data_IF_514908445725
#
_entry.id   IF_514908445725
#
_cell.length_a   1.000
_cell.length_b   1.000
_cell.length_c   1.000
_cell.angle_alpha   90.00
_cell.angle_beta   90.00
_cell.angle_gamma   90.00
#
_symmetry.space_group_name_H-M   'P 1'
#
loop_
_entity.id
_entity.type
_entity.pdbx_description
1 polymer ?
#
# COMPACT_ATOMS: atom_id res chain seq x y z
N UNK A 1 1.92 3.35 16.25
CA UNK A 1 1.46 2.43 15.17
C UNK A 1 2.32 3.39 13.83
N UNK A 2 2.48 2.50 12.88
CA UNK A 2 2.53 2.87 11.70
C UNK A 2 1.78 3.17 10.31
N UNK A 3 1.93 3.94 9.65
CA UNK A 3 0.59 4.23 8.21
C UNK A 3 1.81 4.30 6.95
N UNK A 4 0.61 3.93 5.84
CA UNK A 4 1.06 4.00 4.69
C UNK A 4 0.59 4.72 3.41
N UNK A 5 1.03 5.68 2.42
CA UNK A 5 0.17 6.22 1.27
C UNK A 5 0.46 5.40 0.41
N UNK A 6 -1.14 4.83 -0.14
CA UNK A 6 -0.98 3.57 -1.32
C UNK A 6 -1.44 3.98 -2.27
N UNK A 7 -0.98 3.57 -3.50
CA UNK A 7 -2.43 3.50 -5.03
C UNK A 7 -2.94 2.23 -5.00
N UNK A 8 -4.09 2.26 -5.55
CA UNK A 8 -4.68 1.03 -6.22
C UNK A 8 -4.25 0.98 -7.33
N UNK A 9 -3.50 0.14 -8.01
CA UNK A 9 -3.48 -0.39 -9.51
C UNK A 9 -4.60 0.01 -10.86
N UNK A 10 -5.77 0.06 -10.31
CA UNK A 10 -6.85 0.28 -10.67
C UNK A 10 -7.20 1.65 -10.76
N UNK A 11 -6.73 2.67 -9.67
CA UNK A 11 -7.29 3.77 -9.35
C UNK A 11 -6.43 4.94 -9.08
N UNK A 12 -6.61 6.10 -9.52
CA UNK A 12 -5.85 7.47 -9.82
C UNK A 12 -5.66 7.53 -8.29
N UNK A 13 -6.63 7.07 -7.41
CA UNK A 13 -6.73 8.09 -6.18
C UNK A 13 -5.77 6.81 -5.14
N UNK A 14 -5.17 7.89 -4.15
CA UNK A 14 -4.40 7.85 -3.01
C UNK A 14 -4.99 7.32 -1.59
N UNK A 15 -4.64 6.48 -0.89
CA UNK A 15 -5.68 5.86 0.16
C UNK A 15 -4.38 6.06 0.92
N UNK A 16 -4.80 5.97 2.58
CA UNK A 16 -4.08 5.74 3.85
C UNK A 16 -4.54 4.48 4.42
N UNK A 17 -3.61 3.85 4.68
CA UNK A 17 -3.52 2.37 5.20
C UNK A 17 -2.41 2.11 6.88
N UNK A 18 -3.10 1.44 8.22
CA UNK A 18 -2.31 1.32 8.88
C UNK A 18 -1.16 -0.28 8.38
N UNK A 19 -0.31 0.09 8.91
CA UNK A 19 0.55 -1.09 8.72
C UNK A 19 0.96 -1.67 9.92
N UNK A 20 1.10 -3.28 10.05
CA UNK A 20 1.48 -4.24 11.14
C UNK A 20 2.60 -3.11 12.16
N UNK A 21 3.00 -3.86 13.25
CA UNK A 21 3.92 -3.26 13.94
C UNK A 21 5.39 -3.67 13.77
N UNK A 22 5.18 -4.93 13.47
CA UNK A 22 6.29 -5.38 12.85
C UNK A 22 6.66 -5.52 11.37
N UNK A 23 6.19 -4.76 10.55
CA UNK A 23 6.51 -4.37 9.25
C UNK A 23 6.85 -3.14 8.87
N UNK A 24 7.70 -2.95 7.99
CA UNK A 24 8.71 -1.54 7.79
C UNK A 24 8.24 -1.69 5.78
N UNK A 25 7.40 -0.80 5.69
CA UNK A 25 6.76 -0.84 4.01
C UNK A 25 8.12 0.18 3.54
N UNK A 26 8.59 0.09 2.09
CA UNK A 26 9.22 1.33 1.24
C UNK A 26 8.52 1.42 0.06
N UNK A 27 8.96 2.81 -0.14
CA UNK A 27 7.90 3.15 -1.65
C UNK A 27 8.71 2.18 -2.86
N UNK A 28 7.37 1.88 -3.23
CA UNK A 28 7.30 1.19 -4.71
C UNK A 28 7.07 -0.40 -4.20
N UNK A 29 6.83 -0.62 -3.20
CA UNK A 29 6.63 -2.09 -2.57
C UNK A 29 5.42 -2.29 -2.82
N UNK A 30 4.90 -3.49 -3.26
CA UNK A 30 3.39 -4.08 -3.39
C UNK A 30 3.28 -4.77 -2.65
N UNK A 31 1.77 -3.95 -2.29
CA UNK A 31 1.19 -4.85 -0.92
C UNK A 31 0.07 -5.16 -1.31
N UNK A 32 -0.50 -5.92 0.05
CA UNK A 32 -1.84 -5.95 -0.57
C UNK A 32 -2.99 -5.70 0.94
N UNK A 33 -3.86 -5.06 0.34
CA UNK A 33 -4.70 -4.17 1.24
C UNK A 33 -6.38 -4.77 1.14
N UNK A 34 -6.84 -4.53 2.68
CA UNK A 34 -8.37 -5.21 2.01
C UNK A 34 -9.53 -4.13 2.43
N UNK A 35 -9.78 -3.52 1.48
CA UNK A 35 -11.32 -2.38 1.26
C UNK A 35 -12.47 -3.02 1.26
N UNK A 36 -13.73 -2.45 1.65
CA UNK A 36 -15.44 -3.03 1.15
C UNK A 36 -15.67 -3.54 0.31
N UNK A 37 -14.75 -3.32 -0.96
CA UNK A 37 -15.00 -4.70 -2.38
C UNK A 37 -13.72 -5.87 -2.14
N UNK A 38 -13.16 -6.09 -1.31
CA UNK A 38 -12.39 -7.16 -0.91
C UNK A 38 -10.94 -6.92 -1.25
N UNK A 39 -9.78 -7.75 -1.43
CA UNK A 39 -8.38 -7.35 -1.39
C UNK A 39 -7.91 -6.99 -2.66
N UNK A 40 -7.46 -5.85 -2.64
CA UNK A 40 -7.03 -5.20 -3.62
C UNK A 40 -5.65 -4.95 -3.63
N UNK A 41 -4.23 -5.46 -4.69
CA UNK A 41 -2.99 -4.98 -5.06
C UNK A 41 -2.94 -3.60 -5.21
N UNK A 42 -1.88 -3.13 -4.49
CA UNK A 42 -1.94 -1.27 -3.82
C UNK A 42 0.07 -0.92 -3.97
N UNK A 43 0.41 -0.31 -4.47
CA UNK A 43 1.66 0.03 -4.12
C UNK A 43 1.87 1.01 -3.49
N UNK A 44 2.86 1.02 -2.47
CA UNK A 44 3.12 2.32 -1.79
C UNK A 44 4.06 3.42 -2.33
N UNK A 45 3.34 4.36 -1.94
CA UNK A 45 3.69 6.10 -2.75
C UNK A 45 4.89 6.48 -1.56
N UNK A 46 4.89 6.07 -0.44
CA UNK A 46 6.52 6.63 0.31
C UNK A 46 6.26 5.51 1.24
N UNK A 47 7.32 5.58 2.20
CA UNK A 47 7.98 4.45 3.39
C UNK A 47 6.97 4.49 4.38
N UNK A 48 6.51 3.52 5.06
CA UNK A 48 5.68 3.65 6.53
C UNK A 48 6.33 4.48 7.02
N UNK A 49 5.33 5.43 7.75
CA UNK A 49 5.96 6.42 9.00
C UNK A 49 4.94 6.62 9.79
N UNK A 50 5.31 7.29 11.30
CA UNK A 50 4.56 7.58 12.39
C UNK A 50 4.59 8.87 12.33
N UNK A 51 3.12 9.39 12.76
CA UNK A 51 2.70 10.27 13.22
C UNK A 51 1.82 10.86 14.18
N UNK A 52 1.91 11.51 15.13
CA UNK A 52 1.06 12.37 16.11
C UNK A 52 -0.32 11.87 16.19
N UNK A 53 -1.40 11.97 16.33
CA UNK A 53 -2.49 11.12 16.44
C UNK A 53 -3.97 12.60 15.68
N UNK A 54 -3.21 13.22 16.18
CA UNK A 54 -4.05 14.63 15.60
C UNK A 54 -3.76 15.07 14.08
N UNK A 55 -2.55 14.62 13.71
CA UNK A 55 -2.22 14.28 12.34
C UNK A 55 -3.10 13.60 11.96
N UNK A 56 -3.08 12.31 12.01
CA UNK A 56 -3.58 11.32 11.71
C UNK A 56 -5.17 11.29 11.62
N UNK A 57 -5.59 12.15 12.25
CA UNK A 57 -7.28 12.40 11.61
C UNK A 57 -7.31 12.96 10.57
N UNK A 58 -6.34 14.50 10.21
CA UNK A 58 -6.49 14.80 9.37
C UNK A 58 -6.07 13.85 8.04
N UNK A 59 -4.48 13.63 7.98
CA UNK A 59 -4.45 12.37 6.58
C UNK A 59 -5.95 11.52 6.32
N UNK A 60 -6.26 11.04 7.25
CA UNK A 60 -7.59 10.20 7.26
C UNK A 60 -8.55 10.80 6.42
N UNK A 61 -9.45 12.40 6.82
CA UNK A 61 -10.02 12.92 5.70
C UNK A 61 -9.58 13.46 4.53
N UNK A 62 -8.03 13.54 4.33
CA UNK A 62 -7.18 14.12 2.83
C UNK A 62 -7.80 12.53 2.00
N UNK A 63 -7.49 11.41 2.91
CA UNK A 63 -7.03 10.41 2.04
C UNK A 63 -8.92 9.63 2.09
N UNK A 64 -9.71 9.90 2.09
CA UNK A 64 -10.92 9.59 2.01
C UNK A 64 -12.08 8.52 2.99
N UNK A 65 -10.97 8.32 4.14
CA UNK A 65 -11.17 7.28 5.24
C UNK A 65 -11.62 7.77 6.31
N UNK A 66 -12.92 7.28 6.62
CA UNK A 66 -13.60 6.68 8.19
C UNK A 66 -12.65 6.46 9.35
N UNK A 67 -12.16 5.00 8.45
CA UNK A 67 -11.46 4.11 9.72
C UNK A 67 -10.06 3.92 8.94
N UNK A 68 -9.32 3.60 9.23
CA UNK A 68 -8.12 3.27 9.15
C UNK A 68 -8.02 1.93 8.69
N UNK A 69 -8.24 1.25 7.72
CA UNK A 69 -7.78 -0.28 6.98
C UNK A 69 -6.19 -0.41 7.24
N UNK A 70 -6.31 -1.76 7.07
CA UNK A 70 -5.09 -2.32 7.18
C UNK A 70 -3.87 -2.84 5.76
N UNK A 71 -2.91 -2.65 6.20
CA UNK A 71 -1.97 -3.78 5.11
C UNK A 71 -2.02 -4.55 5.50
N UNK A 72 -2.04 -5.67 4.87
CA UNK A 72 -2.97 -7.18 4.98
C UNK A 72 -1.67 -8.11 4.87
N UNK A 73 -0.68 -7.96 3.57
CA UNK A 73 0.50 -8.24 2.76
C UNK A 73 0.89 -7.86 2.25
N UNK A 74 2.13 -8.43 1.90
CA UNK A 74 3.17 -8.45 0.45
C UNK A 74 2.40 -9.00 -0.48
N UNK A 75 3.07 -8.47 -1.35
CA UNK A 75 2.64 -9.19 -3.16
C UNK A 75 4.25 -9.75 -3.62
N UNK A 76 4.55 -10.45 -3.92
CA UNK A 76 5.94 -10.68 -4.87
C UNK A 76 5.90 -11.07 -6.22
N UNK A 77 6.58 -10.96 -7.15
CA UNK A 77 6.84 -11.43 -8.41
C UNK A 77 7.48 -12.35 -8.97
N UNK A 78 6.79 -13.66 -9.09
CA UNK A 78 7.09 -14.73 -9.70
C UNK A 78 7.77 -14.62 -11.09
N UNK A 79 9.04 -14.28 -11.08
CA UNK A 79 9.45 -14.71 -12.72
C UNK A 79 9.87 -15.83 -13.80
N UNK A 80 9.18 -16.68 -14.49
CA UNK A 80 9.01 -17.52 -15.19
C UNK A 80 10.20 -17.20 -16.43
N UNK A 81 11.06 -18.07 -16.50
CA UNK A 81 12.57 -18.22 -17.87
C UNK A 81 12.05 -18.27 -19.16
N UNK A 82 10.72 -17.48 -19.23
CA UNK A 82 10.32 -17.84 -20.97
C UNK A 82 10.73 -16.12 -21.48
N UNK A 83 12.16 -15.72 -21.35
CA UNK A 83 12.32 -14.92 -21.96
C UNK A 83 13.27 -15.54 -23.09
N UNK A 84 12.77 -16.00 -24.41
CA UNK A 84 13.69 -16.20 -25.46
C UNK A 84 14.35 -14.98 -25.88
N UNK A 85 15.61 -14.80 -25.95
CA UNK A 85 16.44 -13.55 -25.85
C UNK A 85 16.02 -14.13 -27.57
N UNK A 86 15.34 -12.59 -28.23
CA UNK A 86 15.28 -12.60 -29.70
C UNK A 86 16.64 -12.13 -30.20
N UNK A 87 17.31 -13.17 -30.53
CA UNK A 87 18.73 -12.84 -30.90
C UNK A 87 18.94 -12.04 -32.31
N UNK A 88 19.55 -10.76 -31.91
CA UNK A 88 20.03 -9.99 -32.89
C UNK A 88 20.78 -10.80 -34.18
#
# INVERSE_FOLDING_TARGET
MKIVIVHHLNDAQHYLFGVPEERDLKKDDLVLVRNSRGEVPAVCVCDSFSVPENVLEQLQKMYGGKTLKWVIGSVEFLRWEQEKEEAK
#
